data_IF_184323134350
#
_entry.id   IF_184323134350
#
_cell.length_a   1.000
_cell.length_b   1.000
_cell.length_c   1.000
_cell.angle_alpha   90.00
_cell.angle_beta   90.00
_cell.angle_gamma   90.00
#
_symmetry.space_group_name_H-M   'P 1'
#
loop_
_entity.id
_entity.type
_entity.pdbx_description
1 polymer ?
#
# COMPACT_ATOMS: atom_id res chain seq x y z
N UNK A 1 -3.87 5.55 -1.38
CA UNK A 1 -2.61 5.62 -1.27
C UNK A 1 -1.77 4.43 -0.98
N UNK A 2 -2.50 3.88 0.70
CA UNK A 2 -2.01 2.93 1.14
C UNK A 2 -1.06 1.87 0.69
N UNK A 3 -1.55 1.30 -0.51
CA UNK A 3 -0.65 0.23 -1.38
C UNK A 3 0.61 1.18 -2.33
N UNK A 4 0.36 2.36 -2.39
CA UNK A 4 1.22 2.90 -3.38
C UNK A 4 2.27 3.45 -2.21
N UNK A 5 2.43 3.79 -0.81
CA UNK A 5 2.82 4.22 -0.28
C UNK A 5 4.10 2.90 0.04
N UNK A 6 3.11 1.54 0.78
CA UNK A 6 3.79 0.30 0.49
C UNK A 6 5.04 -0.12 -0.70
N UNK A 7 4.61 0.35 -2.47
CA UNK A 7 5.08 -0.14 -3.30
C UNK A 7 6.19 0.76 -3.19
N UNK A 8 6.39 2.27 -2.93
CA UNK A 8 7.29 3.12 -3.27
C UNK A 8 8.16 2.94 -2.14
N UNK A 9 8.19 2.37 -1.30
CA UNK A 9 8.67 2.14 0.19
C UNK A 9 9.53 0.64 -0.09
N UNK A 10 9.01 -0.29 -0.52
CA UNK A 10 9.92 -1.02 -0.86
C UNK A 10 11.35 -1.09 -2.62
N UNK A 11 10.40 -0.19 -3.48
CA UNK A 11 11.10 0.28 -4.47
C UNK A 11 12.62 0.74 -4.00
N UNK A 12 11.88 2.06 -2.80
CA UNK A 12 13.52 3.02 -2.46
C UNK A 12 14.47 1.73 -1.40
N UNK A 13 14.36 0.36 -1.47
CA UNK A 13 15.04 -0.45 -0.79
C UNK A 13 16.06 -1.24 -1.42
N UNK A 14 17.29 -1.65 -1.33
CA UNK A 14 17.88 -2.35 -2.47
C UNK A 14 17.15 -4.25 -1.85
N UNK A 15 16.62 -5.09 -3.26
CA UNK A 15 16.64 -6.24 -3.70
C UNK A 15 16.82 -7.09 -2.61
N UNK A 16 16.78 -7.96 -1.82
CA UNK A 16 16.92 -9.08 -0.73
C UNK A 16 17.16 -8.46 0.65
N UNK A 17 16.55 -7.60 0.82
CA UNK A 17 16.74 -7.24 2.41
C UNK A 17 15.79 -7.99 2.98
N UNK A 18 15.91 -8.52 4.22
CA UNK A 18 14.80 -8.47 5.38
C UNK A 18 14.25 -7.54 5.66
N UNK A 19 12.42 -6.98 5.45
CA UNK A 19 11.74 -6.13 5.36
C UNK A 19 10.75 -6.35 6.47
N UNK A 20 10.40 -5.50 7.52
CA UNK A 20 9.83 -5.56 8.42
C UNK A 20 8.65 -4.50 7.57
N UNK A 21 7.17 -4.75 7.26
CA UNK A 21 6.41 -3.38 7.07
C UNK A 21 5.47 -3.57 7.88
N UNK A 22 4.97 -2.41 8.47
CA UNK A 22 4.27 -2.19 9.86
C UNK A 22 3.30 -1.26 9.12
N UNK A 23 1.65 -1.70 8.90
CA UNK A 23 0.43 -1.26 8.43
C UNK A 23 -0.53 -1.05 9.25
N UNK A 24 -1.71 -0.05 9.49
CA UNK A 24 -2.85 0.00 10.19
C UNK A 24 -3.73 -0.55 9.35
N UNK A 25 -3.38 -0.11 7.79
CA UNK A 25 -4.69 -0.63 7.06
C UNK A 25 -4.89 -2.14 7.08
N UNK A 26 -6.13 -2.22 7.37
CA UNK A 26 -7.45 -3.31 7.56
C UNK A 26 -6.93 -4.08 5.72
N UNK A 27 -7.11 -2.85 4.53
CA UNK A 27 -7.43 -3.10 3.17
C UNK A 27 -5.72 -4.15 2.80
N UNK A 28 -4.75 -3.31 3.21
CA UNK A 28 -3.41 -4.28 2.77
C UNK A 28 -3.08 -5.32 3.58
N UNK A 29 -3.60 -5.15 4.98
CA UNK A 29 -3.67 -6.49 5.85
C UNK A 29 -4.10 -7.95 5.29
N UNK A 30 -5.42 -7.32 4.65
CA UNK A 30 -6.18 -8.33 4.64
C UNK A 30 -5.97 -8.58 3.09
N UNK A 31 -5.78 -8.06 1.94
CA UNK A 31 -5.36 -8.04 0.48
C UNK A 31 -3.94 -9.35 0.63
N UNK A 32 -2.96 -8.87 0.91
CA UNK A 32 -2.01 -9.82 1.45
C UNK A 32 -1.86 -11.51 1.98
N UNK A 33 -2.85 -11.18 2.73
CA UNK A 33 -3.09 -12.55 3.96
C UNK A 33 -4.22 -13.37 3.37
N UNK A 34 -5.25 -12.51 2.58
CA UNK A 34 -5.98 -13.97 2.74
C UNK A 34 -6.82 -13.68 0.79
N UNK A 35 -6.62 -12.53 0.12
CA UNK A 35 -7.39 -12.20 -0.76
C UNK A 35 -6.32 -12.33 -2.24
N UNK A 36 -5.22 -12.38 -1.51
CA UNK A 36 -4.42 -12.25 -2.95
C UNK A 36 -4.03 -13.52 -3.63
N UNK A 37 -4.07 -14.73 -3.38
CA UNK A 37 -4.37 -15.97 -3.58
C UNK A 37 -5.30 -16.10 -4.73
N UNK A 38 -6.42 -15.72 -3.78
CA UNK A 38 -7.16 -16.20 -4.61
C UNK A 38 -8.01 -15.72 -5.91
N UNK A 39 -7.63 -13.77 -5.52
CA UNK A 39 -7.43 -13.15 -6.96
C UNK A 39 -6.30 -13.58 -8.12
N UNK A 40 -5.17 -14.22 -7.77
CA UNK A 40 -4.20 -14.62 -8.66
C UNK A 40 -4.93 -16.13 -9.60
N UNK A 41 -5.32 -17.03 -8.82
CA UNK A 41 -6.08 -18.17 -9.17
C UNK A 41 -7.43 -17.84 -9.77
N UNK A 42 -7.98 -16.75 -9.39
CA UNK A 42 -9.59 -16.32 -10.25
C UNK A 42 -9.28 -15.12 -11.30
N UNK A 43 -7.89 -15.06 -11.57
CA UNK A 43 -7.52 -14.12 -12.89
C UNK A 43 -7.53 -12.45 -12.53
N UNK A 44 -7.83 -11.86 -11.14
CA UNK A 44 -7.92 -10.79 -10.80
C UNK A 44 -9.10 -10.49 -10.87
N UNK A 45 -10.18 -11.14 -10.68
CA UNK A 45 -11.67 -11.02 -10.30
C UNK A 45 -11.74 -11.41 -8.83
N UNK A 46 -12.90 -10.44 -8.41
CA UNK A 46 -14.01 -10.72 -7.01
C UNK A 46 -14.79 -11.73 -7.57
N UNK A 47 -15.53 -12.35 -6.41
CA UNK A 47 -16.66 -13.01 -6.39
C UNK A 47 -17.80 -12.98 -7.71
N UNK A 48 -17.92 -11.31 -7.46
CA UNK A 48 -19.50 -10.99 -8.68
C UNK A 48 -18.61 -10.86 -9.53
N UNK A 49 -17.59 -11.61 -9.96
CA UNK A 49 -16.66 -12.03 -11.51
C UNK A 49 -16.15 -10.14 -11.95
N UNK A 50 -16.23 -9.20 -11.10
CA UNK A 50 -15.99 -7.91 -11.43
C UNK A 50 -14.38 -7.78 -11.06
N UNK A 51 -13.17 -6.91 -12.06
CA UNK A 51 -12.05 -7.14 -11.41
C UNK A 51 -12.08 -6.36 -9.90
N UNK A 52 -10.88 -6.90 -9.58
CA UNK A 52 -10.48 -6.11 -8.13
C UNK A 52 -10.05 -4.56 -8.46
N UNK A 53 -10.16 -4.15 -7.59
CA UNK A 53 -10.24 -2.79 -7.05
C UNK A 53 -8.53 -2.74 -7.01
N UNK A 54 -8.14 -1.55 -8.14
CA UNK A 54 -6.99 -1.02 -7.68
C UNK A 54 -6.46 -2.42 -8.26
N UNK A 55 -6.49 -3.25 -9.02
CA UNK A 55 -5.91 -4.41 -9.72
C UNK A 55 -4.41 -4.32 -10.13
N UNK A 56 -4.09 -3.10 -10.94
CA UNK A 56 -2.90 -2.33 -11.58
C UNK A 56 -1.78 -2.79 -10.21
N UNK A 57 -2.38 -2.23 -8.91
CA UNK A 57 -1.27 -1.82 -7.74
C UNK A 57 -1.25 -2.89 -7.06
N UNK A 58 -2.42 -4.05 -7.07
CA UNK A 58 -1.78 -5.44 -6.48
C UNK A 58 -0.94 -5.98 -7.40
N UNK A 59 -1.26 -6.06 -8.45
CA UNK A 59 -0.12 -6.86 -9.73
C UNK A 59 1.30 -6.46 -9.18
N UNK A 60 1.23 -5.03 -9.20
CA UNK A 60 2.99 -4.76 -9.09
C UNK A 60 3.22 -4.70 -7.80
N UNK A 61 2.92 -4.76 -6.69
CA UNK A 61 3.05 -5.35 -5.51
C UNK A 61 3.33 -6.74 -5.27
N UNK A 62 2.68 -7.29 -5.66
CA UNK A 62 2.51 -9.15 -5.58
C UNK A 62 4.19 -9.44 -6.34
N UNK A 63 4.49 -8.43 -7.62
CA UNK A 63 5.48 -8.54 -8.09
C UNK A 63 6.84 -8.52 -7.37
N UNK A 64 6.63 -7.48 -6.96
CA UNK A 64 7.58 -6.82 -6.14
C UNK A 64 8.09 -7.14 -4.27
N UNK A 65 6.81 -8.29 -3.96
CA UNK A 65 7.19 -8.81 -2.67
C UNK A 65 8.15 -9.32 -2.41
N UNK A 66 8.32 -10.42 -3.85
CA UNK A 66 8.74 -11.91 -4.36
C UNK A 66 10.51 -11.51 -4.40
N UNK A 67 10.92 -10.33 -4.39
CA UNK A 67 12.09 -9.63 -4.24
C UNK A 67 12.88 -9.35 -2.79
N UNK A 68 11.54 -9.71 -1.91
CA UNK A 68 12.37 -9.84 -0.42
C UNK A 68 11.73 -10.58 0.93
N UNK A 69 12.43 -10.66 1.73
CA UNK A 69 11.72 -11.40 2.98
C UNK A 69 11.10 -10.53 3.65
N UNK A 70 9.89 -10.35 2.85
CA UNK A 70 8.61 -9.64 3.68
C UNK A 70 8.06 -9.91 5.09
N UNK A 71 8.15 -9.33 6.30
CA UNK A 71 7.57 -9.64 7.42
C UNK A 71 6.72 -8.73 7.79
N UNK A 72 4.98 -8.91 7.58
CA UNK A 72 3.96 -7.70 7.62
C UNK A 72 3.38 -8.10 9.22
N UNK A 73 3.08 -7.28 9.76
CA UNK A 73 3.09 -6.34 10.73
C UNK A 73 1.76 -5.06 10.78
N UNK A 74 0.68 -5.82 11.40
CA UNK A 74 -0.55 -5.10 11.41
C UNK A 74 -0.65 -4.72 12.99
N UNK A 75 -1.01 -3.40 12.92
CA UNK A 75 -1.36 -2.67 13.89
C UNK A 75 -2.52 -2.02 14.14
N UNK A 76 -3.19 -1.77 15.25
CA UNK A 76 -4.35 -1.21 15.37
C UNK A 76 -4.59 0.18 15.19
N UNK A 77 -4.98 1.00 14.37
CA UNK A 77 -4.70 2.09 14.00
C UNK A 77 -5.06 3.10 15.24
N UNK A 78 -5.17 4.07 15.86
CA UNK A 78 -5.14 4.49 17.00
C UNK A 78 -3.79 5.28 17.85
N UNK A 79 -2.93 5.70 17.40
CA UNK A 79 -1.78 6.61 18.47
C UNK A 79 -1.04 5.48 19.18
N UNK A 80 0.03 5.23 18.97
CA UNK A 80 1.89 4.84 19.19
C UNK A 80 2.48 4.28 18.31
N UNK A 81 2.61 4.76 17.21
CA UNK A 81 3.78 3.91 16.01
C UNK A 81 3.79 5.58 15.61
N UNK A 82 5.18 5.83 16.17
CA UNK A 82 5.93 6.96 15.86
C UNK A 82 6.04 7.14 13.98
N UNK A 83 6.18 6.10 13.36
CA UNK A 83 6.27 5.37 11.75
C UNK A 83 5.31 5.75 11.49
N UNK A 84 3.83 5.26 11.95
CA UNK A 84 2.76 5.67 11.02
C UNK A 84 2.18 6.96 11.35
N UNK A 85 2.12 7.25 12.12
CA UNK A 85 2.07 8.86 12.66
C UNK A 85 2.68 9.81 11.83
N UNK A 86 4.33 9.69 11.58
CA UNK A 86 4.91 10.31 10.53
C UNK A 86 4.76 9.97 8.73
N UNK A 87 4.07 8.45 8.75
CA UNK A 87 3.75 8.46 7.32
C UNK A 87 1.87 9.35 7.00
N UNK A 88 1.16 9.33 7.91
CA UNK A 88 -0.07 9.66 7.89
C UNK A 88 0.82 11.05 7.78
N UNK A 89 0.99 11.97 8.24
CA UNK A 89 1.80 13.86 8.41
C UNK A 89 2.27 13.73 7.12
N UNK A 90 3.04 12.62 6.42
CA UNK A 90 3.71 12.82 5.19
C UNK A 90 2.73 13.08 3.90
N UNK A 91 1.62 11.94 3.83
CA UNK A 91 0.45 11.97 3.07
C UNK A 91 -0.62 12.82 3.34
N UNK A 92 -0.63 13.93 4.39
CA UNK A 92 -1.78 14.60 4.85
C UNK A 92 -0.88 16.11 3.94
N UNK A 93 0.22 16.28 4.63
CA UNK A 93 1.25 17.32 3.54
C UNK A 93 1.16 17.01 2.18
N UNK A 94 1.37 16.15 1.70
CA UNK A 94 1.71 15.89 0.04
C UNK A 94 0.17 16.21 -0.33
N UNK A 95 -0.95 16.34 0.20
CA UNK A 95 -2.54 16.33 -0.11
C UNK A 95 -2.60 17.91 -0.29
N UNK A 96 -1.98 18.36 0.94
CA UNK A 96 -2.39 19.91 1.13
C UNK A 96 -1.82 20.54 -0.39
N UNK A 97 -0.34 20.04 -0.73
CA UNK A 97 0.20 20.20 -1.04
C UNK A 97 -0.08 20.50 -3.07
N UNK A 98 -0.88 19.20 -2.98
CA UNK A 98 -1.49 19.27 -4.00
C UNK A 98 -2.57 20.12 -4.72
N UNK A 99 -3.28 20.24 -3.39
CA UNK A 99 -4.55 21.12 -3.61
C UNK A 99 -4.39 22.47 -3.67
N UNK A 100 -3.19 22.96 -3.13
CA UNK A 100 -2.67 24.77 -3.24
C UNK A 100 -1.98 24.50 -4.63
N UNK A 101 -1.16 23.77 -5.25
CA UNK A 101 -0.60 23.37 -6.84
C UNK A 101 -2.11 23.65 -7.44
N UNK A 102 -3.36 22.92 -7.33
CA UNK A 102 -3.85 22.97 -8.75
C UNK A 102 -5.09 24.13 -7.90
N UNK A 103 -4.44 24.87 -6.91
CA UNK A 103 -5.62 26.27 -7.26
C UNK A 103 -5.05 27.52 -7.90
N UNK A 104 -3.64 27.02 -7.84
CA UNK A 104 -2.63 28.07 -8.50
C UNK A 104 -2.82 28.07 -10.16
N UNK A 105 -3.12 26.76 -10.42
CA UNK A 105 -3.04 26.70 -11.93
C UNK A 105 -4.35 26.90 -12.60
N UNK A 106 -5.11 26.94 -11.89
CA UNK A 106 -6.47 27.67 -12.04
C UNK A 106 -7.37 29.48 -12.38
N UNK A 107 -6.09 29.97 -12.17
CA UNK A 107 -6.09 30.98 -12.00
C UNK A 107 -5.80 32.05 -13.60
#
# INVERSE_FOLDING_TARGET
MELIAVIEGLKSIQENAHIEITTDSMYVKNGINQWIDNWKNNGWKTAAKKPVKNKDLWQELDELVQNYSIKWVWVKGHSGHPGNERADQLANEAIEEFHDKNNILNI
#
